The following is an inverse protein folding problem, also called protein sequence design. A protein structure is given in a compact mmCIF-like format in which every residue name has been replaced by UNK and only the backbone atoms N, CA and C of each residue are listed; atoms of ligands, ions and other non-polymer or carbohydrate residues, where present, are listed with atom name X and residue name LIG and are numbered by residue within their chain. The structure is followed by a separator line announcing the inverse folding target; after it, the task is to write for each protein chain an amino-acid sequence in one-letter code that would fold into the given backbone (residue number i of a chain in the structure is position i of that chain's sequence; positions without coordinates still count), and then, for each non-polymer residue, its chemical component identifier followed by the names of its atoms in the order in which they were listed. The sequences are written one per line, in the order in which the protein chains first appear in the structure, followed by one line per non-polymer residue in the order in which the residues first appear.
data_IF_590194647418
#
_entry.id   IF_590194647418
#
_cell.length_a   1.000
_cell.length_b   1.000
_cell.length_c   1.000
_cell.angle_alpha   90.00
_cell.angle_beta   90.00
_cell.angle_gamma   90.00
#
_symmetry.space_group_name_H-M   'P 1'
#
loop_
_entity.id
_entity.type
_entity.pdbx_description
1 polymer ?
#
# COMPACT_ATOMS: atom_id res chain seq x y z
N UNK A 1 -8.82 6.90 -7.36
CA UNK A 1 -8.90 8.11 -6.78
C UNK A 1 -7.57 7.96 -5.34
N UNK A 2 -8.40 7.00 -4.66
CA UNK A 2 -8.06 7.08 -2.78
C UNK A 2 -6.63 6.39 -3.33
N UNK A 3 -5.55 5.53 -3.85
CA UNK A 3 -4.29 5.19 -4.22
C UNK A 3 -3.36 6.90 -4.60
N UNK A 4 -3.83 7.76 -5.74
CA UNK A 4 -3.20 8.60 -5.87
C UNK A 4 -3.09 9.88 -4.97
N UNK A 5 -4.70 9.81 -4.21
CA UNK A 5 -4.48 10.89 -2.86
C UNK A 5 -3.72 10.14 -1.75
N UNK A 6 -3.56 8.98 -1.33
CA UNK A 6 -2.74 8.36 -0.71
C UNK A 6 -1.34 8.29 -0.76
N UNK A 7 -0.83 8.75 -2.61
CA UNK A 7 0.74 9.00 -2.87
C UNK A 7 0.53 10.00 -2.51
N UNK A 8 -0.05 11.49 -2.74
CA UNK A 8 -0.02 12.66 -2.41
C UNK A 8 0.22 12.89 -1.05
N UNK A 9 -0.46 12.49 -0.12
CA UNK A 9 -1.08 12.18 1.33
C UNK A 9 1.14 12.18 1.98
N UNK A 10 1.56 10.81 1.42
CA UNK A 10 3.12 10.53 1.52
C UNK A 10 3.60 11.43 1.49
N UNK A 11 3.88 11.72 0.02
CA UNK A 11 4.84 12.88 -0.30
C UNK A 11 4.63 14.49 0.07
N UNK A 12 3.28 14.54 1.04
CA UNK A 12 3.42 16.01 2.35
C UNK A 12 3.58 15.26 3.49
N UNK A 13 4.65 14.21 3.46
CA UNK A 13 4.85 13.81 4.97
C UNK A 13 3.83 13.46 5.68
N UNK A 14 1.95 13.16 5.02
CA UNK A 14 1.34 12.61 6.03
C UNK A 14 1.06 11.07 6.24
N UNK A 15 1.96 10.78 6.64
CA UNK A 15 2.36 9.30 6.25
C UNK A 15 0.59 8.14 6.86
N UNK A 16 0.20 8.51 7.70
CA UNK A 16 -0.76 7.80 8.12
C UNK A 16 -2.18 8.21 7.29
N UNK A 17 -2.29 9.81 6.58
CA UNK A 17 -4.01 9.63 6.18
C UNK A 17 -3.16 8.94 4.16
N UNK A 18 -1.73 8.94 4.16
CA UNK A 18 -1.50 8.25 2.95
C UNK A 18 -1.47 6.30 3.08
N UNK A 19 -1.66 6.01 4.37
CA UNK A 19 -1.98 4.68 4.56
C UNK A 19 -3.55 4.26 4.42
N UNK A 20 -4.03 5.18 5.37
CA UNK A 20 -5.62 5.15 5.25
C UNK A 20 -6.31 5.24 3.92
N UNK A 21 -5.82 5.80 3.33
CA UNK A 21 -6.51 5.80 1.45
C UNK A 21 -5.75 4.92 0.85
N UNK A 22 -4.71 4.17 1.17
CA UNK A 22 -4.25 2.80 0.40
C UNK A 22 -5.06 2.04 1.24
N UNK A 23 -5.23 1.70 2.55
CA UNK A 23 -5.79 0.61 2.69
C UNK A 23 -7.90 0.65 2.09
N UNK A 24 -8.20 1.97 2.05
CA UNK A 24 -9.41 2.27 1.24
C UNK A 24 -9.35 1.83 -0.39
N UNK A 25 -8.19 2.01 -0.47
CA UNK A 25 -8.55 1.81 -2.31
C UNK A 25 -7.95 -0.20 -2.25
N UNK A 26 -7.21 -0.64 -1.55
CA UNK A 26 -7.41 -1.82 -1.47
C UNK A 26 -8.61 -3.13 -0.74
N UNK A 27 -9.22 -1.68 -0.11
CA UNK A 27 -10.64 -2.61 0.47
C UNK A 27 -11.67 -2.58 -0.73
N UNK A 28 -11.81 -1.32 -1.25
CA UNK A 28 -12.45 -1.05 -2.65
C UNK A 28 -11.86 -1.94 -4.07
N UNK A 29 -10.94 -2.28 -4.12
CA UNK A 29 -10.63 -3.08 -4.93
C UNK A 29 -9.17 -4.34 -4.73
N UNK A 30 -9.32 -5.66 -4.06
CA UNK A 30 -8.78 -6.25 -3.98
C UNK A 30 -7.34 -6.56 -4.67
N UNK A 31 -7.65 -6.81 -5.63
CA UNK A 31 -6.61 -6.97 -6.67
C UNK A 31 -5.82 -5.77 -6.96
N UNK A 32 -5.67 -4.54 -6.49
CA UNK A 32 -5.34 -3.60 -6.92
C UNK A 32 -3.73 -3.53 -6.25
N UNK A 33 -3.09 -4.39 -7.29
CA UNK A 33 -1.55 -4.65 -6.90
C UNK A 33 -0.84 -3.02 -6.62
N UNK A 34 -0.92 -2.10 -7.56
CA UNK A 34 -0.28 -0.56 -7.30
C UNK A 34 -1.02 -0.52 -5.72
N UNK A 35 -1.66 -0.41 -5.14
CA UNK A 35 -2.25 0.42 -4.11
C UNK A 35 -1.56 -0.66 -2.78
N UNK A 36 -1.38 -1.81 -3.17
CA UNK A 36 -0.70 -2.75 -1.91
C UNK A 36 0.49 -2.57 -1.94
N UNK A 37 1.36 -2.40 -3.05
CA UNK A 37 2.58 -2.14 -3.11
C UNK A 37 2.82 -0.79 -2.07
N UNK A 38 2.01 0.32 -2.43
CA UNK A 38 2.38 1.47 -1.88
C UNK A 38 1.73 1.44 -0.05
N UNK A 39 0.91 0.55 -0.30
CA UNK A 39 0.18 0.22 1.33
C UNK A 39 1.71 -0.07 2.10
N UNK A 40 1.99 -1.62 1.56
CA UNK A 40 3.43 -1.92 1.97
C UNK A 40 4.55 -1.01 2.26
N UNK A 41 5.06 -0.22 0.97
CA UNK A 41 5.79 0.71 1.23
C UNK A 41 5.87 1.55 2.51
N UNK A 42 4.34 2.40 2.57
CA UNK A 42 3.85 3.27 3.58
C UNK A 42 3.91 2.32 4.98
N UNK A 43 3.65 0.91 5.34
CA UNK A 43 4.06 0.62 6.36
C UNK A 43 5.49 0.25 6.88
N UNK A 44 6.13 0.28 5.42
CA UNK A 44 7.48 -0.27 5.97
C UNK A 44 8.28 1.19 6.80
N UNK A 45 8.25 2.01 5.70
CA UNK A 45 8.52 3.56 6.22
C UNK A 45 8.00 4.23 7.64
N UNK A 46 7.29 3.42 7.84
CA UNK A 46 6.18 3.57 9.76
C UNK A 46 7.12 2.50 10.51
N UNK A 47 7.92 1.96 9.79
CA UNK A 47 8.58 0.50 10.75
C UNK A 47 7.37 -0.83 10.99
N UNK A 48 7.00 -0.83 10.53
CA UNK A 48 5.29 -1.47 11.64
C UNK A 48 5.07 -2.83 10.28
N UNK A 49 6.65 -3.77 10.36
CA UNK A 49 6.92 -4.41 9.13
C UNK A 49 5.86 -5.70 9.42
N UNK A 50 5.29 -6.11 10.06
CA UNK A 50 4.01 -6.89 10.26
C UNK A 50 2.78 -6.29 9.03
N UNK A 51 2.46 -5.43 9.49
CA UNK A 51 1.44 -4.95 7.96
C UNK A 51 1.92 -4.65 6.87
N UNK A 52 3.24 -4.38 6.73
CA UNK A 52 4.00 -4.67 5.22
C UNK A 52 3.98 -5.77 4.49
N UNK A 53 4.62 -6.47 5.45
CA UNK A 53 4.47 -7.59 5.10
C UNK A 53 3.86 -8.30 4.39
N UNK A 54 2.31 -8.33 5.17
CA UNK A 54 0.80 -8.93 4.91
C UNK A 54 0.63 -8.25 3.57
N UNK A 55 1.11 -6.65 3.35
CA UNK A 55 0.49 -6.15 1.86
C UNK A 55 1.30 -6.43 0.93
N UNK A 56 2.66 -6.59 1.13
CA UNK A 56 3.46 -7.76 0.10
C UNK A 56 2.92 -9.02 -0.67
N UNK A 57 2.86 -9.79 0.73
CA UNK A 57 1.81 -11.03 0.44
C UNK A 57 0.42 -10.81 -0.49
N UNK A 58 -0.04 -9.99 -0.25
CA UNK A 58 -1.14 -9.68 -0.95
C UNK A 58 -0.88 -9.82 -2.63
N UNK A 59 0.25 -8.53 -2.55
CA UNK A 59 0.81 -8.53 -4.15
C UNK A 59 1.09 -9.35 -5.06
N UNK A 60 1.77 -10.29 -4.18
CA UNK A 60 2.05 -11.68 -4.78
C UNK A 60 0.91 -12.76 -5.31
N UNK A 61 0.06 -12.89 -4.19
CA UNK A 61 -1.25 -13.16 -4.29
C UNK A 61 -1.78 -12.88 -6.08
N UNK A 62 -2.44 -12.21 -5.69
CA UNK A 62 -2.42 -11.05 -7.42
C UNK A 62 -1.66 -11.16 -8.74
N UNK A 63 -0.21 -10.85 -7.99
CA UNK A 63 0.65 -10.90 -9.09
C UNK A 63 2.06 -11.88 -8.53
N UNK A 64 1.92 -12.59 -9.06
CA UNK A 64 3.07 -13.81 -8.50
C UNK A 64 4.42 -13.49 -8.88
N UNK A 65 4.53 -12.45 -10.01
CA UNK A 65 5.60 -12.28 -10.85
C UNK A 65 6.41 -10.75 -10.13
N UNK A 66 5.31 -10.15 -9.37
CA UNK A 66 5.86 -8.34 -8.98
C UNK A 66 7.32 -8.67 -8.98
N UNK A 67 8.18 -7.31 -9.07
CA UNK A 67 9.60 -6.96 -8.88
C UNK A 67 9.73 -6.17 -7.63
N UNK A 68 8.43 -5.46 -6.84
CA UNK A 68 8.09 -4.61 -5.88
C UNK A 68 8.23 -5.20 -4.56
N UNK A 69 7.32 -6.13 -4.67
CA UNK A 69 6.99 -6.86 -3.28
C UNK A 69 8.06 -8.18 -3.20
#
# INVERSE_FOLDING_TARGET
VHNALGVSYVRDGKLEKGIAQFETAVKIQPGYVTAWNNLGDAYDGKKEYVSALKAFEEVLLFDPNNKIA
#
